data_IF_176330565238
#
_entry.id   IF_176330565238
#
_cell.length_a   1.000
_cell.length_b   1.000
_cell.length_c   1.000
_cell.angle_alpha   90.00
_cell.angle_beta   90.00
_cell.angle_gamma   90.00
#
_symmetry.space_group_name_H-M   'P 1'
#
loop_
_entity.id
_entity.type
_entity.pdbx_description
1 polymer ?
#
# COMPACT_ATOMS: atom_id res chain seq x y z
N UNK A 1 9.83 17.35 -4.56
CA UNK A 1 9.07 17.36 -2.83
C UNK A 1 8.00 15.79 -2.65
N UNK A 2 8.45 16.14 -1.45
CA UNK A 2 7.64 15.04 -0.89
C UNK A 2 6.51 15.35 0.29
N UNK A 3 5.71 14.71 -0.12
CA UNK A 3 4.23 15.42 1.36
C UNK A 3 3.90 13.64 1.73
N UNK A 4 3.92 13.72 2.65
CA UNK A 4 3.91 12.05 3.29
C UNK A 4 2.60 11.72 4.19
N UNK A 5 1.64 11.16 3.88
CA UNK A 5 0.60 10.76 4.56
C UNK A 5 0.16 9.85 5.42
N UNK A 6 0.52 9.13 6.32
CA UNK A 6 0.29 8.16 7.18
C UNK A 6 -1.14 7.72 7.59
N UNK A 7 -0.75 6.74 8.48
CA UNK A 7 -2.31 6.53 9.35
C UNK A 7 -2.71 4.95 8.97
N UNK A 8 -3.51 4.41 10.24
CA UNK A 8 -4.38 3.23 10.17
C UNK A 8 -5.18 2.78 8.70
N UNK A 9 -5.92 1.44 8.45
CA UNK A 9 -6.47 1.24 7.47
C UNK A 9 -7.96 1.89 7.77
N UNK A 10 -8.80 2.47 6.97
CA UNK A 10 -9.90 2.97 6.76
C UNK A 10 -9.82 4.71 7.89
N UNK A 11 -8.94 5.39 7.90
CA UNK A 11 -8.56 6.37 8.19
C UNK A 11 -9.16 7.44 7.15
N UNK A 12 -9.02 7.53 5.98
CA UNK A 12 -9.65 8.26 4.62
C UNK A 12 -8.15 8.53 4.05
N UNK A 13 -7.28 8.23 4.55
CA UNK A 13 -5.59 8.16 3.23
C UNK A 13 -5.58 8.41 2.46
N UNK A 14 -6.19 7.79 1.05
CA UNK A 14 -6.67 7.66 -0.10
C UNK A 14 -6.96 8.36 -0.54
N UNK A 15 -8.50 8.64 0.15
CA UNK A 15 -9.29 9.92 -0.39
C UNK A 15 -8.31 11.61 0.04
N UNK A 16 -7.65 11.35 1.18
CA UNK A 16 -7.03 12.85 1.48
C UNK A 16 -5.81 12.85 0.45
N UNK A 17 -5.23 11.92 0.78
CA UNK A 17 -3.88 11.64 -0.65
C UNK A 17 -4.24 12.25 -2.05
N UNK A 18 -5.63 11.86 -2.54
CA UNK A 18 -5.39 12.02 -3.70
C UNK A 18 -6.21 13.70 -4.11
N UNK A 19 -6.83 13.90 -2.99
CA UNK A 19 -7.30 15.49 -3.16
C UNK A 19 -6.14 16.52 -2.63
N UNK A 20 -5.57 16.19 -1.99
CA UNK A 20 -4.37 17.06 -1.92
C UNK A 20 -3.44 17.00 -2.84
N UNK A 21 -3.33 16.05 -3.55
CA UNK A 21 -1.98 15.74 -4.66
C UNK A 21 -3.06 16.65 -5.79
N UNK A 22 -3.95 16.52 -5.94
CA UNK A 22 -4.93 17.17 -7.32
C UNK A 22 -4.98 19.03 -7.22
N UNK A 23 -5.17 19.00 -5.95
CA UNK A 23 -5.03 20.35 -5.58
C UNK A 23 -3.72 21.41 -5.69
N UNK A 24 -2.47 20.37 -5.29
CA UNK A 24 -1.24 20.95 -5.55
C UNK A 24 -0.71 20.48 -7.14
N UNK A 25 -1.64 20.01 -7.63
CA UNK A 25 -0.87 19.55 -8.68
C UNK A 25 0.22 18.75 -8.76
N UNK A 26 0.56 17.74 -7.74
CA UNK A 26 1.59 16.73 -7.62
C UNK A 26 1.02 15.25 -8.04
N UNK A 27 1.94 14.64 -8.46
CA UNK A 27 1.70 12.79 -8.41
C UNK A 27 0.98 12.60 -7.16
N UNK A 28 -0.16 11.47 -7.00
CA UNK A 28 -0.49 10.53 -6.26
C UNK A 28 0.20 9.67 -6.03
N UNK A 29 0.66 8.71 -4.89
CA UNK A 29 1.58 7.66 -4.94
C UNK A 29 0.86 6.67 -3.37
N UNK A 30 0.01 5.44 -3.84
CA UNK A 30 -0.11 4.39 -2.79
C UNK A 30 0.81 3.44 -2.69
N UNK A 31 2.04 3.51 -1.76
CA UNK A 31 2.46 2.67 -1.03
C UNK A 31 2.20 1.26 -1.28
N UNK A 32 0.53 1.13 0.01
CA UNK A 32 0.24 0.14 -0.69
C UNK A 32 0.01 -0.84 -1.22
N UNK A 33 -0.39 -0.62 -2.17
CA UNK A 33 -0.40 -1.16 -3.63
C UNK A 33 0.23 -1.56 -3.90
N UNK A 34 1.96 -0.89 -3.81
CA UNK A 34 3.22 -2.06 -4.49
C UNK A 34 3.44 -3.35 -3.48
N UNK A 35 2.98 -3.07 -2.44
CA UNK A 35 2.98 -4.22 -1.48
C UNK A 35 2.23 -5.50 -1.87
N UNK A 36 1.01 -5.10 -2.42
CA UNK A 36 -0.31 -5.81 -2.64
C UNK A 36 -0.12 -6.24 -4.72
N UNK A 37 0.93 -5.65 -4.92
CA UNK A 37 1.36 -6.05 -6.53
C UNK A 37 2.37 -7.14 -5.96
N UNK A 38 3.35 -7.02 -4.87
CA UNK A 38 4.43 -8.62 -4.59
C UNK A 38 3.73 -9.17 -4.14
N UNK A 39 2.76 -9.19 -3.12
CA UNK A 39 1.87 -10.59 -2.94
C UNK A 39 1.09 -11.17 -3.60
N UNK A 40 0.68 -10.20 -4.75
CA UNK A 40 -0.37 -11.12 -5.92
C UNK A 40 0.60 -11.69 -6.36
N UNK A 41 1.77 -11.51 -6.86
CA UNK A 41 3.32 -12.32 -7.70
C UNK A 41 4.13 -13.31 -7.24
N UNK A 42 3.52 -13.27 -5.63
CA UNK A 42 4.04 -14.32 -4.85
C UNK A 42 3.14 -15.50 -4.55
N UNK A 43 1.49 -14.79 -4.38
CA UNK A 43 0.59 -15.70 -4.42
C UNK A 43 0.79 -16.79 -5.98
N UNK A 44 0.81 -15.82 -7.71
CA UNK A 44 0.88 -16.33 -8.67
C UNK A 44 1.68 -17.25 -8.71
N UNK A 45 2.88 -17.19 -8.01
CA UNK A 45 4.49 -18.20 -8.83
C UNK A 45 4.26 -19.05 -7.47
N UNK A 46 3.27 -19.19 -6.49
CA UNK A 46 3.19 -20.13 -5.23
C UNK A 46 4.42 -20.25 -4.39
N UNK A 47 5.17 -18.89 -4.44
CA UNK A 47 6.17 -18.78 -3.11
C UNK A 47 6.04 -18.80 -1.62
N UNK A 48 6.51 -19.69 -0.83
CA UNK A 48 6.45 -20.39 0.27
C UNK A 48 7.24 -19.10 1.09
N UNK A 49 6.50 -18.41 1.96
CA UNK A 49 6.58 -16.92 2.47
C UNK A 49 7.87 -18.01 3.48
N UNK A 50 7.83 -18.71 3.92
CA UNK A 50 8.62 -19.20 4.89
C UNK A 50 10.43 -19.05 4.56
N UNK A 51 10.57 -19.70 3.16
CA UNK A 51 11.76 -19.46 2.50
C UNK A 51 12.29 -18.31 1.94
N UNK A 52 13.55 -17.99 2.51
CA UNK A 52 14.56 -16.68 2.38
C UNK A 52 14.50 -17.26 0.53
N UNK A 53 15.10 -18.28 0.26
CA UNK A 53 15.34 -18.38 -0.97
C UNK A 53 14.66 -18.40 -2.61
N UNK A 54 13.16 -19.07 -1.86
CA UNK A 54 12.08 -18.84 -2.86
C UNK A 54 11.67 -16.74 -2.95
N UNK A 55 11.86 -16.76 -1.61
CA UNK A 55 11.61 -14.94 -1.31
C UNK A 55 12.36 -14.06 -2.40
N UNK A 56 13.81 -14.42 -2.34
CA UNK A 56 14.88 -13.82 -3.10
C UNK A 56 14.84 -14.17 -4.58
N UNK A 57 14.05 -15.20 -5.45
CA UNK A 57 14.20 -15.54 -6.10
C UNK A 57 13.43 -14.62 -6.70
N UNK A 58 11.75 -14.97 -6.38
CA UNK A 58 10.68 -14.42 -6.88
C UNK A 58 11.32 -12.55 -7.09
N UNK A 59 11.59 -12.01 -6.40
CA UNK A 59 11.81 -10.60 -6.16
C UNK A 59 12.83 -10.21 -7.15
N UNK A 60 14.11 -11.14 -7.50
CA UNK A 60 15.04 -10.76 -8.65
C UNK A 60 13.96 -11.14 -9.64
N UNK A 61 13.40 -11.97 -10.05
CA UNK A 61 12.22 -12.10 -11.31
C UNK A 61 11.22 -11.38 -11.89
N UNK A 62 10.68 -10.14 -10.45
CA UNK A 62 9.87 -9.14 -10.99
C UNK A 62 10.02 -8.00 -10.99
N UNK A 63 9.30 -7.68 -12.77
CA UNK A 63 8.95 -6.68 -12.94
C UNK A 63 8.09 -5.73 -13.14
N UNK A 64 8.15 -5.04 -11.31
CA UNK A 64 7.42 -3.94 -11.24
C UNK A 64 7.49 -2.94 -11.51
N UNK A 65 6.61 -2.29 -12.51
CA UNK A 65 6.74 -0.78 -13.29
C UNK A 65 5.08 0.26 -12.73
N UNK A 66 5.89 1.27 -11.93
CA UNK A 66 4.75 1.84 -12.02
C UNK A 66 4.75 2.76 -12.80
N UNK A 67 3.21 3.72 -13.17
CA UNK A 67 2.97 4.36 -14.43
C UNK A 67 2.02 5.75 -13.76
N UNK A 68 2.62 6.72 -13.93
CA UNK A 68 1.95 8.24 -13.43
C UNK A 68 1.18 8.89 -14.82
N UNK A 69 1.46 8.13 -16.11
CA UNK A 69 1.46 9.17 -17.42
C UNK A 69 -0.28 9.79 -17.05
N UNK A 70 -1.39 8.86 -16.32
CA UNK A 70 -2.32 9.41 -15.86
C UNK A 70 -2.85 10.30 -14.96
N UNK A 71 -3.02 11.82 -15.45
CA UNK A 71 -3.20 12.82 -13.74
C UNK A 71 -3.88 12.23 -12.80
N UNK A 72 -3.51 12.00 -11.96
CA UNK A 72 -3.72 11.45 -10.52
C UNK A 72 -4.20 9.53 -10.52
N UNK A 73 -3.72 9.43 -11.49
CA UNK A 73 -4.11 8.02 -11.17
C UNK A 73 -2.95 7.31 -11.58
N UNK A 74 -2.40 6.36 -10.51
CA UNK A 74 -1.10 6.05 -10.43
C UNK A 74 -1.95 4.53 -10.84
N UNK A 75 -1.35 3.90 -11.72
CA UNK A 75 -1.07 2.28 -12.56
C UNK A 75 0.34 1.23 -12.24
N UNK A 76 -0.09 0.00 -11.82
CA UNK A 76 0.82 -0.94 -11.47
C UNK A 76 0.79 -1.47 -12.34
N UNK A 77 2.13 -1.94 -13.00
CA UNK A 77 2.32 -2.99 -14.44
C UNK A 77 3.27 -4.33 -13.49
N UNK A 78 3.26 -5.56 -13.61
CA UNK A 78 3.49 -6.31 -13.00
C UNK A 78 4.23 -7.28 -14.89
N UNK A 79 5.27 -7.42 -15.05
CA UNK A 79 5.51 -8.24 -16.09
C UNK A 79 5.14 -7.59 -17.01
N UNK A 80 4.57 -6.40 -17.27
CA UNK A 80 3.76 -5.43 -18.35
C UNK A 80 2.62 -5.52 -18.46
N UNK A 81 1.88 -6.27 -17.52
CA UNK A 81 0.01 -6.46 -17.54
C UNK A 81 -0.09 -5.56 -16.21
N UNK A 82 -1.03 -4.79 -16.58
CA UNK A 82 -1.98 -3.70 -15.30
C UNK A 82 -2.63 -5.00 -14.37
N UNK A 83 -2.37 -4.56 -13.32
CA UNK A 83 -2.64 -5.31 -12.22
C UNK A 83 -3.70 -4.29 -11.35
N UNK A 84 -4.18 -3.26 -11.55
CA UNK A 84 -4.44 -2.58 -10.82
C UNK A 84 -6.17 -2.96 -9.55
N UNK A 85 -6.43 -3.80 -10.66
CA UNK A 85 -7.73 -4.03 -9.82
C UNK A 85 -7.55 -6.25 -9.33
N UNK A 86 -6.55 -6.55 -10.09
CA UNK A 86 -6.20 -7.50 -9.34
C UNK A 86 -5.75 -7.70 -7.74
N UNK A 87 -4.86 -6.73 -7.76
CA UNK A 87 -4.25 -6.35 -6.68
C UNK A 87 -5.34 -6.19 -5.62
N UNK A 88 -6.59 -6.11 -5.50
CA UNK A 88 -7.84 -5.84 -4.39
C UNK A 88 -8.55 -6.56 -4.25
N UNK A 89 -8.18 -8.47 -4.65
CA UNK A 89 -8.96 -9.67 -4.05
C UNK A 89 -8.58 -9.97 -3.17
N UNK A 90 -9.47 -10.69 -2.59
CA UNK A 90 -9.28 -11.27 -1.32
C UNK A 90 -8.35 -12.40 -1.11
N UNK A 91 -7.50 -13.20 -1.71
CA UNK A 91 -6.19 -13.06 -1.13
C UNK A 91 -4.75 -12.74 -0.80
N UNK A 92 -5.09 -11.53 -2.04
CA UNK A 92 -3.88 -10.30 -1.64
C UNK A 92 -4.41 -9.85 -0.55
N UNK A 93 -5.31 -9.22 -0.62
CA UNK A 93 -5.71 -8.62 1.14
C UNK A 93 -5.53 -9.56 2.34
N UNK A 94 -5.57 -10.81 2.24
CA UNK A 94 -5.43 -11.39 3.50
C UNK A 94 -4.26 -11.99 3.72
N UNK A 95 -3.31 -11.94 2.62
CA UNK A 95 -1.86 -12.12 2.38
C UNK A 95 -0.87 -11.13 2.88
N UNK A 96 -1.29 -9.73 2.33
CA UNK A 96 -0.48 -8.85 2.20
C UNK A 96 0.40 -8.15 3.39
N UNK A 97 -0.64 -8.63 4.69
CA UNK A 97 0.19 -8.10 6.02
C UNK A 97 1.71 -8.80 6.30
N UNK A 98 1.56 -10.60 5.71
CA UNK A 98 2.70 -11.22 6.30
C UNK A 98 3.65 -11.04 5.11
N UNK A 99 3.50 -10.72 3.62
CA UNK A 99 4.60 -10.50 2.90
C UNK A 99 5.10 -9.00 3.21
N UNK A 100 3.99 -8.02 3.54
CA UNK A 100 4.79 -6.48 3.83
C UNK A 100 5.74 -7.04 5.37
N UNK A 101 5.52 -7.41 5.79
CA UNK A 101 6.44 -7.86 7.26
C UNK A 101 7.97 -8.77 7.09
N UNK A 102 7.88 -8.92 5.77
CA UNK A 102 9.36 -9.58 4.94
C UNK A 102 10.14 -8.41 4.46
N UNK A 103 11.68 -8.72 5.75
CA UNK A 103 12.24 -8.01 5.28
C UNK A 103 12.96 -7.37 4.16
N UNK A 104 13.60 -8.51 3.23
CA UNK A 104 14.14 -8.29 1.89
C UNK A 104 12.93 -7.47 1.02
N UNK A 105 11.41 -7.85 0.91
CA UNK A 105 10.45 -6.91 0.60
C UNK A 105 10.40 -5.78 0.96
N UNK A 106 10.28 -5.63 2.19
CA UNK A 106 10.80 -3.95 2.76
C UNK A 106 11.62 -3.28 2.03
N UNK A 107 12.87 -4.12 2.11
CA UNK A 107 14.21 -3.23 1.73
C UNK A 107 13.78 -3.28 0.07
N UNK A 108 13.57 -4.06 -0.55
CA UNK A 108 12.94 -3.53 -1.71
C UNK A 108 12.43 -2.80 -2.37
N UNK A 109 11.02 -2.45 -1.77
CA UNK A 109 9.51 -1.52 -1.27
C UNK A 109 10.28 -0.35 -1.30
N UNK A 110 11.35 -0.29 -0.27
CA UNK A 110 11.34 1.30 0.17
C UNK A 110 12.51 2.01 -0.86
N UNK A 111 13.48 1.40 -1.76
CA UNK A 111 14.44 1.84 -2.52
C UNK A 111 13.82 2.14 -3.69
N UNK A 112 12.51 1.57 -3.91
CA UNK A 112 11.45 1.87 -5.00
C UNK A 112 10.96 3.17 -5.11
N UNK A 113 10.29 2.87 -4.06
CA UNK A 113 9.57 4.21 -3.32
C UNK A 113 10.86 5.68 -3.77
N UNK A 114 11.39 5.29 -2.94
CA UNK A 114 12.61 6.59 -2.53
C UNK A 114 12.77 6.96 -4.61
N UNK A 115 13.62 6.09 -5.11
CA UNK A 115 13.75 5.99 -7.02
C UNK A 115 12.57 6.67 -7.50
N UNK A 116 11.45 6.16 -7.44
CA UNK A 116 10.54 6.65 -8.11
C UNK A 116 10.42 8.32 -7.89
N UNK A 117 10.28 8.68 -6.73
CA UNK A 117 10.01 10.06 -6.13
C UNK A 117 11.53 11.33 -6.28
N UNK A 118 12.21 10.56 -6.75
CA UNK A 118 13.10 11.58 -7.13
C UNK A 118 13.31 12.75 -7.74
N UNK A 119 12.77 12.46 -8.41
CA UNK A 119 11.93 13.71 -9.87
C UNK A 119 10.56 14.04 -10.55
N UNK A 120 10.47 14.61 -9.04
CA UNK A 120 8.78 15.24 -9.38
C UNK A 120 7.92 15.84 -7.83
N UNK A 121 6.94 16.15 -7.39
CA UNK A 121 6.04 16.28 -6.29
C UNK A 121 5.11 15.01 -6.15
N UNK A 122 5.48 15.03 -5.11
CA UNK A 122 4.44 13.68 -4.83
C UNK A 122 3.59 13.42 -3.54
N UNK A 123 2.48 13.27 -3.26
CA UNK A 123 1.99 13.24 -2.26
C UNK A 123 1.43 11.64 -1.80
N UNK A 124 2.65 10.87 -1.10
CA UNK A 124 2.85 9.48 -0.56
C UNK A 124 2.09 9.20 0.13
N UNK A 125 1.44 8.14 0.05
CA UNK A 125 0.44 7.86 1.30
C UNK A 125 0.88 6.40 2.08
N UNK A 126 1.00 5.63 2.48
CA UNK A 126 0.81 4.82 3.82
C UNK A 126 0.75 4.20 5.22
N UNK A 127 2.12 3.84 6.27
CA UNK A 127 1.79 3.55 6.90
C UNK A 127 3.24 3.88 7.86
N UNK A 128 4.18 3.91 7.32
CA UNK A 128 5.11 4.49 7.70
C UNK A 128 6.30 5.52 7.08
N UNK A 129 6.03 6.04 5.86
CA UNK A 129 6.32 6.58 4.85
C UNK A 129 6.81 7.98 5.54
N UNK A 130 6.54 8.79 6.61
CA UNK A 130 7.04 10.05 6.99
C UNK A 130 8.07 9.57 8.03
N UNK A 131 8.27 8.51 8.55
CA UNK A 131 9.35 8.23 9.54
C UNK A 131 10.51 6.43 8.68
N UNK A 132 10.37 6.23 8.12
CA UNK A 132 11.18 4.76 7.08
C UNK A 132 11.20 5.02 6.00
N UNK A 133 10.46 5.59 5.29
CA UNK A 133 10.74 5.62 3.80
C UNK A 133 11.17 7.10 3.41
N UNK A 134 10.78 7.96 4.22
CA UNK A 134 11.20 9.96 3.83
C UNK A 134 10.94 10.68 5.34
N UNK A 135 12.44 9.99 6.31
CA UNK A 135 12.44 10.77 6.92
C UNK A 135 12.38 11.86 7.27
N UNK A 136 13.08 12.70 6.20
CA UNK A 136 13.57 14.16 5.91
C UNK A 136 12.21 15.04 5.11
N UNK A 137 11.38 14.46 4.87
CA UNK A 137 10.31 14.91 4.63
C UNK A 137 9.88 16.42 5.26
N UNK A 138 9.77 17.19 4.59
CA UNK A 138 9.00 19.03 5.64
C UNK A 138 7.46 18.68 6.06
N UNK A 139 6.60 17.55 5.26
CA UNK A 139 5.44 17.76 5.69
C UNK A 139 5.09 16.15 5.42
N UNK A 140 4.69 15.83 7.26
CA UNK A 140 4.35 14.58 7.37
C UNK A 140 3.15 15.11 8.06
N UNK A 141 2.12 14.05 7.76
CA UNK A 141 0.91 14.03 7.87
C UNK A 141 0.48 12.52 8.54
N UNK A 142 0.04 12.63 10.09
CA UNK A 142 -0.28 10.91 10.76
C UNK A 142 -2.12 11.45 10.83
N UNK A 143 -2.85 10.86 10.03
CA UNK A 143 -4.87 10.48 10.44
C UNK A 143 -4.82 9.71 10.82
N UNK A 144 -5.79 10.19 11.89
CA UNK A 144 -6.43 9.21 12.65
C UNK A 144 -8.25 9.11 12.87
N UNK A 145 -8.91 8.44 12.83
CA UNK A 145 -10.14 8.25 13.18
C UNK A 145 -10.76 7.03 13.79
N UNK A 146 -11.69 7.17 14.67
CA UNK A 146 -12.48 6.21 15.64
C UNK A 146 -12.74 5.14 14.36
N UNK A 147 -12.40 3.82 15.97
CA UNK A 147 -12.69 2.44 15.45
C UNK A 147 -13.77 2.44 14.78
N UNK A 148 -15.25 2.83 15.13
CA UNK A 148 -16.29 2.42 14.46
C UNK A 148 -16.48 3.42 12.97
N UNK A 149 -16.04 4.59 13.25
CA UNK A 149 -16.05 4.90 11.90
C UNK A 149 -14.70 3.96 10.48
N UNK A 150 -13.94 3.66 11.45
CA UNK A 150 -12.69 2.91 10.48
C UNK A 150 -13.60 1.62 9.85
N UNK A 151 -13.89 0.75 11.02
CA UNK A 151 -14.44 -0.14 10.75
C UNK A 151 -16.40 0.01 9.75
N UNK A 152 -17.05 0.92 9.88
CA UNK A 152 -17.92 1.09 8.78
C UNK A 152 -17.50 1.70 7.60
N UNK A 153 -16.27 2.30 7.89
CA UNK A 153 -15.58 2.55 6.57
C UNK A 153 -15.31 1.60 5.27
N UNK A 154 -14.50 0.34 5.66
CA UNK A 154 -14.11 -0.82 5.77
C UNK A 154 -14.85 -1.72 4.79
N UNK A 155 -15.89 -1.73 6.16
CA UNK A 155 -17.60 -2.53 5.36
C UNK A 155 -17.50 -2.01 3.97
N UNK A 156 -18.01 -0.66 4.18
CA UNK A 156 -18.50 -0.10 2.75
C UNK A 156 -17.28 -1.03 1.43
N UNK A 157 -16.60 -0.68 1.87
CA UNK A 157 -15.26 -1.28 0.60
C UNK A 157 -15.26 -2.33 0.20
N UNK A 158 -15.42 -3.50 1.62
CA UNK A 158 -15.98 -4.65 1.06
C UNK A 158 -17.36 -5.03 0.66
N UNK A 159 -18.23 -4.06 0.56
CA UNK A 159 -19.66 -3.95 -0.07
C UNK A 159 -19.68 -4.18 -1.62
N UNK A 160 -18.85 -3.07 -1.49
CA UNK A 160 -18.45 -2.45 -3.13
C UNK A 160 -17.49 -3.64 -3.91
N UNK A 161 -16.85 -4.31 -3.39
CA UNK A 161 -16.16 -5.50 -4.27
C UNK A 161 -17.34 -7.00 -4.38
N UNK A 162 -18.11 -6.98 -3.43
CA UNK A 162 -19.73 -7.70 -3.50
C UNK A 162 -18.76 -9.29 -2.61
N UNK A 163 -18.12 -8.59 -1.74
CA UNK A 163 -17.70 -9.69 -0.50
C UNK A 163 -18.54 -9.50 0.84
N UNK A 164 -19.38 -10.26 0.79
CA UNK A 164 -20.09 -10.95 2.28
C UNK A 164 -19.62 -10.86 3.56
N UNK A 165 -19.19 -10.16 3.87
CA UNK A 165 -18.09 -10.06 5.40
C UNK A 165 -18.89 -9.78 6.74
N UNK A 166 -19.11 -10.44 7.23
CA UNK A 166 -19.52 -10.05 8.98
C UNK A 166 -18.61 -9.19 9.63
N UNK A 167 -18.92 -7.87 10.15
CA UNK A 167 -18.50 -6.88 10.63
C UNK A 167 -17.68 -7.37 11.91
N UNK A 168 -18.16 -8.17 12.65
CA UNK A 168 -17.12 -8.82 13.20
C UNK A 168 -15.66 -9.17 12.97
N UNK A 169 -15.85 -10.00 12.08
CA UNK A 169 -14.43 -10.59 11.56
C UNK A 169 -13.49 -9.30 10.75
N UNK A 170 -14.43 -8.15 10.21
CA UNK A 170 -13.82 -6.97 9.96
C UNK A 170 -13.09 -6.26 10.65
N UNK A 171 -13.82 -5.99 11.80
CA UNK A 171 -13.27 -5.62 12.83
C UNK A 171 -12.22 -6.08 13.81
N UNK A 172 -12.49 -7.35 13.50
CA UNK A 172 -10.74 -7.99 14.73
C UNK A 172 -9.86 -8.31 13.87
N UNK A 173 -9.80 -8.76 12.55
CA UNK A 173 -8.80 -9.01 11.81
C UNK A 173 -8.03 -7.78 11.39
N UNK A 174 -8.88 -6.67 10.57
CA UNK A 174 -8.52 -5.51 9.94
C UNK A 174 -8.19 -4.59 10.84
N UNK A 175 -8.52 -4.30 12.06
CA UNK A 175 -8.25 -3.04 12.55
C UNK A 175 -7.78 -3.44 13.63
N UNK A 176 -7.11 -4.43 14.01
CA UNK A 176 -6.38 -4.72 15.50
C UNK A 176 -4.92 -5.25 15.18
N UNK A 177 -5.25 -5.70 13.79
CA UNK A 177 -3.39 -5.89 13.08
C UNK A 177 -2.52 -4.54 13.78
N UNK A 178 -1.55 -5.01 14.60
CA UNK A 178 -0.72 -3.75 14.98
C UNK A 178 0.10 -3.44 13.96
N UNK A 179 -0.67 -1.63 13.70
CA UNK A 179 -0.11 -0.56 12.78
C UNK A 179 1.31 -0.64 13.83
N UNK A 180 2.61 -0.83 13.32
CA UNK A 180 3.95 -0.92 14.23
C UNK A 180 3.52 0.70 14.53
N UNK A 181 3.43 1.17 16.08
CA UNK A 181 3.89 2.29 16.16
C UNK A 181 4.65 2.59 16.58
N UNK A 182 5.97 2.98 15.85
CA UNK A 182 7.25 3.58 15.65
C UNK A 182 7.10 5.12 15.94
N UNK A 183 7.12 5.42 17.75
CA UNK A 183 7.44 6.50 17.80
C UNK A 183 8.81 7.30 17.33
#
# INVERSE_FOLDING_TARGET
>A
MVITIDGAAGVGKTSTAKEVAKKLGFQYFDTGSMYRAVTLHFLEKKVDFSSDSEIEKALDTMELKIDFSEKNNMKLLLDGIDISLKIRNHNVTKNVSAVSAIKSVRTLMVNIQRSVTENGNFVVEGRDIGTVVFPDAKHKFFLEADYDARAKRRMADFIKINEVININAVSYTHLTLPTIRLV
#
